data_IF_328728541905
#
_entry.id   IF_328728541905
#
_cell.length_a   1.000
_cell.length_b   1.000
_cell.length_c   1.000
_cell.angle_alpha   90.00
_cell.angle_beta   90.00
_cell.angle_gamma   90.00
#
_symmetry.space_group_name_H-M   'P 1'
#
loop_
_entity.id
_entity.type
_entity.pdbx_description
1 polymer ?
#
# COMPACT_ATOMS: atom_id res chain seq x y z
N UNK A 1 19.53 1.12 -21.84
CA UNK A 1 19.20 1.58 -20.94
C UNK A 1 18.08 1.83 -19.82
N UNK A 2 16.95 1.67 -20.75
CA UNK A 2 15.32 1.94 -20.59
C UNK A 2 15.31 0.82 -19.01
N UNK A 3 15.72 -0.14 -19.49
CA UNK A 3 15.37 -1.36 -18.15
C UNK A 3 15.83 -0.68 -16.59
N UNK A 4 16.89 0.21 -16.96
CA UNK A 4 17.61 0.08 -15.63
C UNK A 4 16.64 1.38 -14.75
N UNK A 5 16.08 2.26 -15.52
CA UNK A 5 15.16 3.38 -15.19
C UNK A 5 13.62 2.74 -14.73
N UNK A 6 13.32 1.43 -15.00
CA UNK A 6 11.84 0.66 -14.66
C UNK A 6 12.38 -0.06 -13.64
N UNK A 7 13.61 -0.19 -13.50
CA UNK A 7 13.69 -0.98 -12.22
C UNK A 7 14.09 -0.06 -10.72
N UNK A 8 14.40 0.95 -10.92
CA UNK A 8 14.76 2.31 -9.74
C UNK A 8 13.27 2.83 -9.45
N UNK A 9 12.36 3.02 -10.64
CA UNK A 9 10.39 3.52 -10.42
C UNK A 9 10.24 2.32 -9.53
N UNK A 10 10.42 1.57 -9.74
CA UNK A 10 9.87 -0.02 -8.82
C UNK A 10 10.22 -0.06 -7.44
N UNK A 11 11.63 0.17 -7.55
CA UNK A 11 12.32 0.23 -6.05
C UNK A 11 11.55 1.19 -5.18
N UNK A 12 11.57 2.23 -6.17
CA UNK A 12 10.69 3.72 -4.90
C UNK A 12 9.63 3.74 -4.77
N UNK A 13 8.78 2.72 -5.73
CA UNK A 13 7.26 2.70 -5.61
C UNK A 13 7.37 1.48 -4.22
N UNK A 14 7.76 0.61 -4.04
CA UNK A 14 7.96 -0.49 -3.00
C UNK A 14 8.29 0.09 -2.47
N UNK A 15 9.21 1.23 -1.76
CA UNK A 15 9.95 1.83 -0.77
C UNK A 15 8.79 2.91 -0.35
N UNK A 16 8.34 3.58 -1.03
CA UNK A 16 6.77 4.32 -0.96
C UNK A 16 5.45 4.04 -0.11
N UNK A 17 5.30 2.33 -0.44
CA UNK A 17 4.26 2.11 0.22
C UNK A 17 4.91 1.10 1.56
N UNK A 18 6.29 0.91 1.46
CA UNK A 18 6.94 0.34 3.04
C UNK A 18 6.62 1.68 4.32
N UNK A 19 7.44 2.40 3.48
CA UNK A 19 7.35 3.89 4.44
C UNK A 19 6.23 4.30 4.99
N UNK A 20 4.94 3.81 3.74
CA UNK A 20 3.28 4.42 4.39
C UNK A 20 2.89 3.72 5.50
N UNK A 21 3.11 2.00 5.12
CA UNK A 21 2.69 1.13 5.90
C UNK A 21 3.89 0.80 7.01
N UNK A 22 4.51 1.03 7.48
CA UNK A 22 5.53 1.56 8.47
C UNK A 22 4.89 2.56 9.17
N UNK A 23 4.83 3.76 8.83
CA UNK A 23 4.14 5.31 9.21
C UNK A 23 2.86 4.66 10.32
N UNK A 24 1.68 3.82 9.50
CA UNK A 24 0.48 3.69 9.94
C UNK A 24 0.97 2.42 10.67
N UNK A 25 1.78 1.48 11.01
CA UNK A 25 2.02 0.70 12.14
C UNK A 25 2.21 0.97 13.31
N UNK A 26 3.12 2.37 13.02
CA UNK A 26 3.26 3.49 14.53
C UNK A 26 2.49 4.07 15.09
N UNK A 27 1.39 4.28 14.21
CA UNK A 27 0.54 5.13 14.66
C UNK A 27 -0.53 4.17 14.96
N UNK A 28 -0.96 3.21 14.68
CA UNK A 28 -1.71 1.84 14.90
C UNK A 28 -2.75 2.14 13.61
N UNK A 29 -3.37 0.77 13.19
CA UNK A 29 -4.67 1.04 12.09
C UNK A 29 -6.09 1.58 12.80
N UNK A 30 -6.32 1.70 14.22
CA UNK A 30 -7.37 2.32 13.96
C UNK A 30 -7.05 4.11 14.17
N UNK A 31 -6.09 4.37 13.79
CA UNK A 31 -5.73 5.82 13.78
C UNK A 31 -5.56 6.10 12.31
N UNK A 32 -6.50 5.12 11.38
CA UNK A 32 -6.65 5.41 9.68
C UNK A 32 -6.83 6.61 9.54
N UNK A 33 -6.68 7.46 8.11
CA UNK A 33 -7.31 8.77 8.13
C UNK A 33 -7.34 9.10 6.61
N UNK A 34 -8.33 10.18 6.53
CA UNK A 34 -8.39 10.44 5.15
C UNK A 34 -7.42 10.80 4.02
N UNK A 35 -6.33 10.91 4.96
CA UNK A 35 -4.97 11.47 4.31
C UNK A 35 -4.33 9.92 3.93
N UNK A 36 -4.54 9.20 4.96
CA UNK A 36 -3.57 7.67 4.31
C UNK A 36 -4.43 7.03 2.75
N UNK A 37 -6.16 7.81 2.76
CA UNK A 37 -6.79 7.67 1.33
C UNK A 37 -5.81 8.00 0.23
N UNK A 38 -5.68 9.41 0.33
CA UNK A 38 -4.86 10.37 -0.29
C UNK A 38 -4.04 10.00 -0.75
N UNK A 39 -3.23 9.37 -0.21
CA UNK A 39 -1.95 8.76 -0.72
C UNK A 39 -2.26 7.14 -1.11
N UNK A 40 -2.68 6.67 -0.75
CA UNK A 40 -2.97 5.31 -1.32
C UNK A 40 -3.97 5.59 -2.51
N UNK A 41 -4.45 6.50 -2.88
CA UNK A 41 -5.15 6.42 -4.46
C UNK A 41 -3.98 7.31 -5.50
N UNK A 42 -2.73 7.75 -4.70
CA UNK A 42 -1.85 8.50 -5.63
C UNK A 42 -0.74 6.74 -5.86
N UNK A 43 -0.87 5.88 -5.19
CA UNK A 43 -0.21 4.40 -5.52
C UNK A 43 -0.41 3.62 -6.25
N UNK A 44 -2.18 3.86 -6.78
CA UNK A 44 -3.01 2.84 -7.40
C UNK A 44 -2.29 3.79 -9.04
N UNK A 45 -2.29 5.19 -9.13
CA UNK A 45 -2.05 5.37 -9.96
C UNK A 45 -0.66 5.30 -10.56
N UNK A 46 0.69 5.20 -9.63
CA UNK A 46 1.68 4.60 -9.64
C UNK A 46 2.11 3.36 -10.31
N UNK A 47 1.18 2.65 -9.62
CA UNK A 47 1.39 0.65 -9.74
C UNK A 47 0.52 0.64 -11.16
N UNK A 48 0.03 1.30 -11.69
CA UNK A 48 -0.56 1.37 -13.62
C UNK A 48 0.22 0.92 -14.28
N UNK A 49 1.24 1.71 -14.07
CA UNK A 49 2.67 1.25 -15.24
C UNK A 49 3.64 0.38 -14.80
N UNK A 50 3.51 -0.50 -14.26
CA UNK A 50 4.18 -1.85 -13.77
C UNK A 50 3.19 -3.02 -14.11
N UNK A 51 1.84 -2.85 -14.49
CA UNK A 51 0.77 -4.04 -14.51
C UNK A 51 0.86 -4.90 -12.99
N UNK A 52 0.55 -4.08 -12.08
CA UNK A 52 0.53 -4.89 -10.70
C UNK A 52 -1.19 -4.92 -10.37
N UNK A 53 -1.59 -5.89 -10.65
CA UNK A 53 -3.03 -6.19 -11.15
C UNK A 53 -3.55 -6.39 -9.52
N UNK A 54 -2.31 -7.39 -8.65
CA UNK A 54 -2.75 -7.75 -7.32
C UNK A 54 -2.38 -6.97 -5.83
N UNK A 55 -1.59 -6.11 -6.57
CA UNK A 55 -0.95 -4.50 -5.60
C UNK A 55 -2.40 -4.16 -5.53
N UNK A 56 -2.84 -3.67 -6.93
CA UNK A 56 -3.63 -2.88 -6.74
C UNK A 56 -4.93 -3.24 -6.01
N UNK A 57 -5.31 -4.47 -6.49
CA UNK A 57 -6.51 -4.67 -5.33
C UNK A 57 -6.33 -4.39 -4.07
N UNK A 58 -4.72 -4.94 -3.73
CA UNK A 58 -4.91 -5.11 -2.13
C UNK A 58 -4.68 -3.39 -1.94
N UNK A 59 -4.49 -2.14 -2.70
CA UNK A 59 -4.67 -0.79 -2.08
C UNK A 59 -6.17 -0.65 -2.55
N UNK A 60 -7.00 -1.20 -3.65
CA UNK A 60 -8.77 -0.10 -3.44
C UNK A 60 -9.00 -1.67 -2.34
N UNK A 61 -8.92 -2.52 -1.89
CA UNK A 61 -9.21 -2.73 -0.60
C UNK A 61 -8.48 -2.45 0.82
N UNK A 62 -7.41 -1.65 1.08
CA UNK A 62 -6.97 -1.06 2.09
C UNK A 62 -7.87 0.52 1.66
N UNK A 63 -8.15 1.28 1.07
CA UNK A 63 -9.14 2.36 0.68
C UNK A 63 -10.52 1.96 0.72
N UNK A 64 -10.84 0.79 0.48
CA UNK A 64 -12.74 0.76 1.19
C UNK A 64 -12.70 0.15 2.78
N UNK A 65 -11.78 -0.50 2.89
CA UNK A 65 -12.06 -0.53 4.61
C UNK A 65 -10.96 0.43 5.05
N UNK A 66 -10.29 1.09 5.00
CA UNK A 66 -9.75 2.41 5.42
C UNK A 66 -11.07 4.08 5.47
N UNK A 67 -11.72 4.17 4.24
CA UNK A 67 -12.57 4.64 4.84
C UNK A 67 -13.76 4.66 5.55
N UNK A 68 -14.20 3.36 5.93
CA UNK A 68 -15.53 2.75 6.55
C UNK A 68 -14.52 2.99 8.13
N UNK A 69 -13.31 2.79 8.69
CA UNK A 69 -12.53 2.92 9.63
C UNK A 69 -12.33 4.41 10.23
N UNK A 70 -11.68 5.33 8.90
CA UNK A 70 -11.96 7.26 9.09
C UNK A 70 -13.27 7.30 9.42
N UNK A 71 -14.42 7.16 8.85
CA UNK A 71 -15.58 7.18 9.26
C UNK A 71 -16.36 6.47 10.46
N UNK A 72 -15.53 5.80 11.40
CA UNK A 72 -15.85 4.75 12.73
C UNK A 72 -16.82 3.96 12.37
N UNK A 73 -16.73 3.44 11.45
CA UNK A 73 -18.01 1.93 11.12
C UNK A 73 -16.99 0.96 10.42
N UNK A 74 -15.57 0.89 10.21
CA UNK A 74 -14.64 0.15 10.01
C UNK A 74 -14.17 -1.23 10.65
N UNK A 75 -14.33 -2.39 10.04
CA UNK A 75 -13.55 -3.31 10.75
C UNK A 75 -12.38 -3.82 10.45
N UNK A 76 -11.96 -3.80 12.01
CA UNK A 76 -10.38 -3.61 12.19
C UNK A 76 -9.74 -4.99 12.17
N UNK A 77 -10.21 -5.76 11.83
CA UNK A 77 -9.90 -7.40 11.73
C UNK A 77 -9.23 -7.35 10.39
N UNK A 78 -10.74 -6.77 9.56
CA UNK A 78 -10.56 -7.03 8.14
C UNK A 78 -9.45 -5.76 7.59
N UNK A 79 -9.29 -4.75 8.16
CA UNK A 79 -7.94 -3.52 7.48
C UNK A 79 -6.76 -4.16 8.12
N UNK A 80 -6.69 -5.05 9.24
CA UNK A 80 -5.39 -5.51 10.03
C UNK A 80 -5.23 -6.39 8.74
N UNK A 81 -6.28 -7.20 7.99
CA UNK A 81 -6.02 -8.41 6.88
C UNK A 81 -5.40 -7.84 6.15
N UNK A 82 -6.05 -6.79 5.27
CA UNK A 82 -5.46 -6.01 3.95
C UNK A 82 -4.25 -5.74 4.68
N UNK A 83 -4.09 -4.62 5.40
CA UNK A 83 -2.30 -4.29 5.53
C UNK A 83 -1.53 -5.39 5.45
N UNK A 84 -1.43 -6.92 6.36
CA UNK A 84 -1.01 -7.59 6.57
C UNK A 84 -0.53 -8.08 5.13
N UNK A 85 -1.81 -7.71 4.44
CA UNK A 85 -1.17 -8.92 2.49
C UNK A 85 -0.35 -7.52 1.68
N UNK A 86 -0.59 -6.16 2.17
CA UNK A 86 0.44 -5.46 1.56
C UNK A 86 1.50 -5.13 2.02
N UNK A 87 1.71 -5.77 3.38
CA UNK A 87 2.79 -5.58 3.80
C UNK A 87 3.89 -6.79 3.64
N UNK A 88 3.38 -7.91 3.34
CA UNK A 88 3.85 -9.46 2.90
C UNK A 88 3.99 -9.35 1.38
N UNK A 89 3.39 -8.39 0.54
CA UNK A 89 3.82 -8.25 -0.71
C UNK A 89 4.74 -7.25 -1.35
N UNK A 90 4.78 -6.10 -0.30
CA UNK A 90 6.16 -5.35 -0.08
C UNK A 90 7.34 -5.99 -0.21
N UNK A 91 7.85 -7.04 1.15
CA UNK A 91 8.62 -7.44 1.46
C UNK A 91 8.68 -8.79 0.36
N UNK A 92 7.68 -9.06 -0.12
CA UNK A 92 8.54 -10.35 -1.65
C UNK A 92 8.90 -9.57 -2.22
N UNK A 93 8.22 -8.23 -2.72
CA UNK A 93 8.60 -7.65 -3.76
C UNK A 93 10.21 -7.06 -3.73
N UNK A 94 10.51 -6.62 -2.76
CA UNK A 94 12.10 -6.05 -2.31
C UNK A 94 12.96 -7.47 -2.09
N UNK A 95 12.41 -8.38 -1.55
CA UNK A 95 13.56 -9.59 -1.42
C UNK A 95 13.99 -10.14 -2.68
N UNK A 96 13.03 -10.26 -3.88
CA UNK A 96 13.39 -10.78 -5.09
C UNK A 96 14.43 -10.06 -5.40
N UNK A 97 14.73 -8.73 -5.49
CA UNK A 97 14.91 -7.82 -5.62
C UNK A 97 16.69 -7.53 -5.12
N UNK A 98 17.35 -8.41 -4.08
CA UNK A 98 18.06 -8.57 -3.23
C UNK A 98 18.93 -9.68 -3.38
#
# INVERSE_FOLDING_TARGET
MEGRGELEDYSQLMQKISSWSEELLLRGLSQFTLKDIEVLEQLIVETSRFQMTFLREILEHMIEEGRKTALGSGDEELMLLHYCRLTQYVQLSTQESS
#
